data_IF_710865221674
#
_entry.id   IF_710865221674
#
_cell.length_a   1.000
_cell.length_b   1.000
_cell.length_c   1.000
_cell.angle_alpha   90.00
_cell.angle_beta   90.00
_cell.angle_gamma   90.00
#
_symmetry.space_group_name_H-M   'P 1'
#
loop_
_entity.id
_entity.type
_entity.pdbx_description
1 polymer ?
#
# COMPACT_ATOMS: atom_id res chain seq x y z
N UNK A 1 28.82 -4.54 -5.84
CA UNK A 1 27.57 -4.39 -5.57
C UNK A 1 28.12 -4.75 -3.83
N UNK A 2 27.93 -3.16 -3.12
CA UNK A 2 28.50 -3.43 -1.87
C UNK A 2 27.56 -4.16 -0.70
N UNK A 3 27.78 -5.34 -0.19
CA UNK A 3 27.77 -5.99 0.72
C UNK A 3 27.18 -5.08 2.45
N UNK A 4 28.04 -4.56 2.17
CA UNK A 4 28.03 -3.28 3.87
C UNK A 4 26.62 -2.45 3.01
N UNK A 5 26.06 -2.42 2.59
CA UNK A 5 24.84 -1.06 2.05
C UNK A 5 23.31 -2.06 2.32
N UNK A 6 23.56 -3.20 2.01
CA UNK A 6 22.04 -3.83 2.29
C UNK A 6 22.31 -4.51 4.42
N UNK A 7 23.16 -4.87 4.90
CA UNK A 7 23.45 -4.48 6.14
C UNK A 7 23.01 -3.42 6.92
N UNK A 8 23.24 -2.21 6.34
CA UNK A 8 22.51 -1.14 7.03
C UNK A 8 20.81 -1.48 6.75
N UNK A 9 20.26 -1.46 5.99
CA UNK A 9 18.97 -2.03 6.31
C UNK A 9 18.18 -2.57 6.97
N UNK A 10 19.29 -3.79 7.23
CA UNK A 10 18.59 -5.20 7.99
C UNK A 10 18.98 -4.55 9.72
N UNK A 11 19.89 -3.66 9.88
CA UNK A 11 19.70 -3.15 10.81
C UNK A 11 19.21 -2.44 11.79
N UNK A 12 18.12 -1.55 10.80
CA UNK A 12 17.32 -0.62 10.74
C UNK A 12 16.23 -1.38 11.57
N UNK A 13 15.88 -2.78 10.68
CA UNK A 13 14.64 -3.66 10.98
C UNK A 13 14.62 -4.01 12.44
N UNK A 14 15.68 -3.96 13.11
CA UNK A 14 15.85 -4.99 14.17
C UNK A 14 15.78 -3.71 15.65
N UNK A 15 15.01 -2.61 15.72
CA UNK A 15 14.23 -2.04 16.63
C UNK A 15 12.73 -2.37 17.02
N UNK A 16 12.39 -3.51 17.76
CA UNK A 16 10.98 -2.92 18.29
C UNK A 16 11.01 -2.49 19.31
N UNK A 17 9.81 -1.38 19.90
CA UNK A 17 9.42 -0.29 21.04
C UNK A 17 7.95 -0.56 21.37
N UNK A 18 7.31 -1.57 22.16
CA UNK A 18 6.90 -1.59 23.03
C UNK A 18 5.75 -0.48 23.51
N UNK A 19 4.36 -0.62 22.59
CA UNK A 19 3.28 0.34 23.06
C UNK A 19 3.22 -0.14 24.88
N UNK A 20 2.88 0.78 25.99
CA UNK A 20 1.78 1.52 26.49
C UNK A 20 1.65 2.68 26.57
N UNK A 21 0.52 3.52 26.55
CA UNK A 21 0.17 4.54 26.31
C UNK A 21 0.38 5.27 27.79
N UNK A 22 1.18 5.97 27.54
CA UNK A 22 1.26 7.21 28.77
C UNK A 22 2.86 7.71 28.85
N UNK A 23 3.42 8.52 28.22
CA UNK A 23 4.30 9.55 28.31
C UNK A 23 5.68 9.34 27.92
N UNK A 24 6.15 10.31 27.34
CA UNK A 24 7.44 10.23 26.66
C UNK A 24 8.03 9.07 26.74
N UNK A 25 8.45 8.77 25.34
CA UNK A 25 9.98 8.14 25.17
C UNK A 25 9.33 7.39 23.57
N UNK A 26 9.57 8.01 22.55
CA UNK A 26 9.73 7.42 20.86
C UNK A 26 8.65 5.85 20.57
N UNK A 27 7.47 6.39 20.87
CA UNK A 27 5.68 5.49 20.38
C UNK A 27 5.97 6.28 19.13
N UNK A 28 5.50 5.19 17.99
CA UNK A 28 5.40 5.72 16.69
C UNK A 28 3.74 6.04 16.95
N UNK A 29 3.80 6.99 16.19
CA UNK A 29 2.02 7.46 15.76
C UNK A 29 1.50 6.74 14.42
N UNK A 30 0.16 6.06 14.87
CA UNK A 30 -0.20 5.58 13.48
C UNK A 30 -1.68 5.84 13.46
N UNK A 31 -1.77 6.65 12.63
CA UNK A 31 -3.08 7.30 12.46
C UNK A 31 -3.88 6.68 11.17
N UNK A 32 -5.01 5.78 10.99
CA UNK A 32 -5.42 5.07 9.89
C UNK A 32 -6.21 6.05 9.34
N UNK A 33 -5.70 6.36 8.07
CA UNK A 33 -6.57 7.55 6.88
C UNK A 33 -7.74 6.50 6.20
N UNK A 34 -9.01 6.32 6.30
CA UNK A 34 -10.07 5.61 5.76
C UNK A 34 -10.83 6.43 4.89
N UNK A 35 -11.01 6.28 3.78
CA UNK A 35 -11.73 7.29 2.84
C UNK A 35 -13.08 6.19 2.56
N UNK A 36 -14.57 7.12 2.13
CA UNK A 36 -15.35 6.73 1.78
C UNK A 36 -15.89 7.36 0.84
N UNK A 37 -17.04 7.32 -0.11
CA UNK A 37 -17.51 8.09 -1.17
C UNK A 37 -17.77 9.24 -0.61
N UNK A 38 -17.33 10.07 -1.11
CA UNK A 38 -17.50 11.68 -0.47
C UNK A 38 -16.98 11.98 0.93
N UNK A 39 -16.10 10.86 1.46
CA UNK A 39 -15.72 11.57 2.79
C UNK A 39 -14.08 11.12 2.60
N UNK A 40 -12.95 11.75 2.81
CA UNK A 40 -11.73 11.57 2.67
C UNK A 40 -11.71 12.37 4.09
N UNK A 41 -10.30 10.91 4.82
CA UNK A 41 -9.58 11.19 6.05
C UNK A 41 -7.83 12.02 5.32
N UNK A 42 -7.58 11.12 4.01
CA UNK A 42 -6.55 11.63 3.34
C UNK A 42 -5.90 12.60 3.00
N UNK A 43 -6.79 13.38 2.22
CA UNK A 43 -6.92 14.57 1.67
C UNK A 43 -6.64 15.73 2.77
N UNK A 44 -7.18 15.82 3.68
CA UNK A 44 -7.08 17.10 4.60
C UNK A 44 -5.95 16.57 5.75
N UNK A 45 -5.52 15.39 5.42
CA UNK A 45 -4.08 14.72 6.45
C UNK A 45 -3.13 15.46 5.61
N UNK A 46 -2.82 15.43 4.23
CA UNK A 46 -2.15 15.05 3.60
C UNK A 46 -1.70 16.59 3.48
N UNK A 47 -2.48 17.73 3.07
CA UNK A 47 -2.53 19.23 2.82
C UNK A 47 -1.76 19.71 4.34
N UNK A 48 -2.46 19.47 5.07
CA UNK A 48 -1.99 19.77 6.76
C UNK A 48 -0.24 18.73 6.44
N UNK A 49 0.09 18.11 6.53
CA UNK A 49 1.61 17.25 6.91
C UNK A 49 2.14 17.79 5.81
N UNK A 50 2.09 18.43 4.61
CA UNK A 50 2.53 19.07 3.69
C UNK A 50 2.85 21.01 3.73
N UNK A 51 2.03 21.41 4.21
CA UNK A 51 1.60 22.53 5.19
C UNK A 51 2.61 22.86 6.07
N UNK A 52 2.69 22.18 6.85
CA UNK A 52 3.58 21.95 8.39
C UNK A 52 4.98 21.65 8.06
N UNK A 53 5.56 20.39 6.38
CA UNK A 53 6.87 20.37 6.15
C UNK A 53 7.49 21.21 6.35
N UNK A 54 8.81 20.74 7.07
CA UNK A 54 10.30 21.46 7.46
C UNK A 54 11.32 21.67 7.05
N UNK A 55 11.63 20.47 6.47
CA UNK A 55 12.70 19.92 5.84
C UNK A 55 12.72 19.26 4.42
N UNK A 56 12.01 18.48 4.41
CA UNK A 56 11.76 17.26 2.57
C UNK A 56 10.57 16.97 2.91
N UNK A 57 9.93 16.80 1.25
CA UNK A 57 8.90 15.91 0.99
C UNK A 57 9.25 15.34 0.00
N UNK A 58 9.27 13.91 0.08
CA UNK A 58 9.58 13.07 -0.91
C UNK A 58 8.47 12.03 -1.65
N UNK A 59 8.19 12.50 -3.02
CA UNK A 59 6.84 11.65 -3.35
C UNK A 59 6.62 10.53 -4.63
N UNK A 60 6.06 9.58 -4.09
CA UNK A 60 6.01 8.76 -4.99
C UNK A 60 4.82 7.66 -5.77
N UNK A 61 4.42 8.32 -6.84
CA UNK A 61 3.27 7.91 -7.22
C UNK A 61 2.92 7.09 -7.99
N UNK A 62 1.89 6.24 -8.56
CA UNK A 62 1.43 5.64 -9.71
C UNK A 62 0.57 6.74 -10.34
N UNK A 63 -0.71 7.21 -10.10
CA UNK A 63 -0.77 8.13 -10.66
C UNK A 63 -1.28 9.56 -10.33
N UNK A 64 -0.86 10.95 -10.26
CA UNK A 64 -0.77 11.90 -9.59
C UNK A 64 -1.05 13.06 -10.65
N UNK A 65 -2.40 13.31 -10.77
CA UNK A 65 -2.64 14.20 -11.83
C UNK A 65 -2.87 15.16 -11.66
N UNK A 66 -2.55 16.48 -12.28
CA UNK A 66 -2.46 18.02 -11.97
C UNK A 66 -4.12 18.28 -12.13
N UNK A 67 -4.81 17.93 -12.55
CA UNK A 67 -6.35 18.23 -13.09
C UNK A 67 -7.10 18.04 -11.50
N UNK A 68 -7.84 18.79 -10.80
CA UNK A 68 -8.61 18.90 -9.99
C UNK A 68 -7.81 18.27 -8.77
N UNK A 69 -6.95 18.20 -9.10
CA UNK A 69 -6.23 18.16 -7.38
C UNK A 69 -5.36 19.09 -6.29
N UNK A 70 -6.01 19.28 -5.66
CA UNK A 70 -5.23 20.64 -4.94
C UNK A 70 -3.62 20.31 -4.01
N UNK A 71 -3.41 18.95 -4.52
CA UNK A 71 -2.18 18.70 -3.08
C UNK A 71 -1.16 19.47 -3.98
N UNK A 72 -1.28 19.85 -5.07
CA UNK A 72 0.07 20.23 -6.10
C UNK A 72 0.29 21.83 -5.60
N UNK A 73 -0.81 22.53 -5.20
CA UNK A 73 -1.04 24.06 -4.72
C UNK A 73 -0.37 23.81 -3.50
N UNK A 74 -0.27 22.91 -2.69
CA UNK A 74 -0.03 22.64 -1.19
C UNK A 74 1.95 22.69 -1.64
N UNK A 75 2.28 21.74 -2.05
CA UNK A 75 3.35 21.20 -3.16
C UNK A 75 4.22 22.07 -3.22
N UNK A 76 3.98 23.31 -4.17
CA UNK A 76 4.34 24.74 -4.17
C UNK A 76 4.40 25.56 -3.50
N UNK A 77 3.92 25.29 -2.51
CA UNK A 77 3.34 26.18 -1.53
C UNK A 77 4.96 26.17 -0.39
N UNK A 78 4.94 24.82 -0.49
CA UNK A 78 6.10 23.72 0.38
C UNK A 78 7.60 24.33 -0.19
N UNK A 79 7.93 24.17 -1.44
CA UNK A 79 8.64 24.16 -1.97
C UNK A 79 9.34 26.01 -2.06
N UNK A 80 8.49 26.84 -1.94
CA UNK A 80 8.37 28.14 -2.06
C UNK A 80 8.81 28.72 -0.67
N UNK A 81 8.73 27.76 0.65
CA UNK A 81 9.06 27.97 2.18
C UNK A 81 10.43 27.64 2.11
N UNK A 82 10.97 26.95 1.27
CA UNK A 82 12.29 26.56 1.45
C UNK A 82 12.55 24.94 1.37
N UNK A 83 11.15 24.70 2.04
CA UNK A 83 11.13 22.45 1.92
C UNK A 83 11.82 21.86 0.39
N UNK A 84 12.40 20.99 1.04
CA UNK A 84 13.46 20.65 -0.11
C UNK A 84 12.24 19.23 -0.98
N UNK A 85 11.84 19.37 -1.93
CA UNK A 85 10.74 18.73 -2.63
C UNK A 85 10.99 17.37 -3.58
N UNK A 86 10.90 16.76 -3.51
CA UNK A 86 11.27 15.25 -4.71
C UNK A 86 9.83 14.73 -5.56
N UNK A 87 9.36 14.66 -6.89
CA UNK A 87 8.51 13.69 -7.37
C UNK A 87 9.22 13.13 -7.85
N UNK A 88 8.22 12.03 -7.93
CA UNK A 88 8.83 10.42 -9.00
C UNK A 88 7.15 9.87 -9.34
N UNK A 89 6.97 10.36 -10.51
CA UNK A 89 5.58 9.38 -10.92
C UNK A 89 5.95 8.49 -11.97
N UNK A 90 4.84 7.60 -11.91
CA UNK A 90 5.09 6.19 -13.07
C UNK A 90 4.74 6.90 -14.39
N UNK A 91 6.10 5.79 -15.11
CA UNK A 91 6.08 6.04 -16.73
C UNK A 91 5.25 4.60 -16.97
N UNK A 92 4.37 4.52 -17.92
CA UNK A 92 3.98 2.91 -18.35
C UNK A 92 4.75 2.93 -19.71
N UNK A 93 5.46 2.01 -20.34
CA UNK A 93 5.92 1.31 -21.73
C UNK A 93 4.38 0.36 -22.03
N UNK A 94 3.74 0.27 -21.16
CA UNK A 94 2.49 -0.73 -21.31
C UNK A 94 1.14 -0.22 -21.11
N UNK A 95 1.38 0.91 -20.59
CA UNK A 95 -0.32 1.79 -20.91
C UNK A 95 0.65 3.39 -21.05
N UNK A 96 0.46 3.42 -21.90
CA UNK A 96 0.49 5.20 -22.51
C UNK A 96 -0.49 6.10 -21.40
N UNK A 97 -1.37 5.82 -21.59
CA UNK A 97 -2.24 6.83 -20.46
C UNK A 97 -2.25 6.82 -19.05
N UNK A 98 -1.36 6.31 -18.32
CA UNK A 98 -0.87 7.04 -17.39
C UNK A 98 0.31 7.52 -17.27
N UNK A 99 1.19 7.50 -18.58
CA UNK A 99 1.94 8.70 -18.90
C UNK A 99 1.88 9.81 -19.34
N UNK A 100 0.72 9.80 -20.16
CA UNK A 100 -0.04 10.87 -20.54
C UNK A 100 -0.94 12.10 -19.11
N UNK A 101 -1.07 11.39 -18.48
CA UNK A 101 -1.80 11.89 -17.21
C UNK A 101 -1.13 12.11 -16.03
N UNK A 102 0.43 11.63 -16.02
CA UNK A 102 1.38 12.21 -15.30
C UNK A 102 2.02 13.38 -15.84
N UNK A 103 2.21 13.52 -17.14
CA UNK A 103 2.60 14.71 -18.27
C UNK A 103 2.59 15.85 -17.42
N UNK A 104 1.12 16.36 -17.61
CA UNK A 104 0.73 17.51 -17.07
C UNK A 104 1.58 18.05 -15.71
N UNK A 105 1.79 17.21 -15.05
CA UNK A 105 2.04 17.41 -13.56
C UNK A 105 3.47 17.60 -13.13
N UNK A 106 4.17 16.80 -14.17
CA UNK A 106 5.64 16.66 -14.09
C UNK A 106 6.45 18.13 -14.79
N UNK A 107 5.60 18.69 -15.72
CA UNK A 107 5.36 19.69 -16.59
C UNK A 107 5.67 21.40 -15.73
N UNK A 108 4.52 21.16 -14.91
CA UNK A 108 4.08 22.00 -13.60
C UNK A 108 5.14 22.07 -13.04
N UNK A 109 5.36 21.22 -12.54
CA UNK A 109 6.36 21.05 -11.33
C UNK A 109 7.90 21.73 -11.75
N UNK A 110 8.51 21.09 -12.72
CA UNK A 110 9.22 21.50 -13.33
C UNK A 110 9.36 22.86 -13.68
N UNK A 111 8.07 24.01 -14.29
CA UNK A 111 8.13 25.20 -14.42
C UNK A 111 8.30 25.50 -13.10
N UNK A 112 7.77 25.32 -11.87
CA UNK A 112 7.77 26.02 -10.64
C UNK A 112 9.17 25.24 -9.97
N UNK A 113 9.95 24.77 -10.66
CA UNK A 113 11.55 24.87 -10.23
C UNK A 113 11.37 23.43 -9.26
N UNK A 114 10.46 22.45 -9.27
CA UNK A 114 10.33 21.72 -8.57
C UNK A 114 11.15 20.34 -9.24
N UNK A 115 12.18 19.46 -8.97
CA UNK A 115 12.99 18.14 -8.99
C UNK A 115 11.94 17.28 -8.84
N UNK A 116 10.78 17.11 -10.38
CA UNK A 116 9.99 16.28 -10.38
C UNK A 116 10.40 15.30 -12.05
N UNK A 117 10.54 13.93 -11.81
CA UNK A 117 10.44 13.28 -13.22
C UNK A 117 10.04 11.77 -13.14
N UNK A 118 9.98 11.19 -14.31
CA UNK A 118 9.66 9.75 -14.25
C UNK A 118 10.29 9.05 -14.21
N UNK A 119 10.08 7.73 -13.51
CA UNK A 119 10.77 6.58 -13.10
C UNK A 119 10.70 6.06 -14.53
N UNK A 120 11.31 4.55 -14.04
CA UNK A 120 12.20 3.72 -15.22
C UNK A 120 11.01 3.06 -15.92
N UNK A 121 10.49 3.24 -17.22
CA UNK A 121 9.13 2.93 -18.00
C UNK A 121 9.35 1.63 -17.94
N UNK A 122 10.57 0.70 -17.58
CA UNK A 122 10.78 -0.67 -18.03
C UNK A 122 10.30 -1.32 -16.57
N UNK A 123 9.67 -0.63 -15.52
CA UNK A 123 9.36 -0.95 -14.05
C UNK A 123 8.34 -0.18 -13.60
N UNK A 124 7.61 -0.69 -13.58
CA UNK A 124 6.10 0.15 -12.97
C UNK A 124 6.22 0.75 -11.55
N UNK A 125 6.07 2.00 -11.25
CA UNK A 125 5.73 2.61 -10.35
C UNK A 125 4.39 2.43 -9.77
N UNK A 126 3.62 1.25 -9.16
CA UNK A 126 2.54 1.45 -8.86
C UNK A 126 2.65 1.84 -6.79
N UNK A 127 3.44 2.15 -6.48
CA UNK A 127 3.33 2.97 -5.13
C UNK A 127 2.85 4.20 -5.20
N UNK A 128 2.06 4.28 -3.54
CA UNK A 128 1.62 5.60 -3.10
C UNK A 128 2.08 6.13 -2.09
N UNK A 129 2.96 6.78 -2.29
CA UNK A 129 4.33 6.71 -0.59
C UNK A 129 4.51 8.77 -1.19
N UNK A 130 4.19 8.98 0.34
CA UNK A 130 4.97 10.07 0.58
C UNK A 130 5.70 10.49 2.05
N UNK A 131 6.53 10.98 2.02
CA UNK A 131 8.15 10.86 3.49
C UNK A 131 7.71 12.45 3.12
N UNK A 132 7.46 12.85 4.53
CA UNK A 132 7.47 14.11 5.31
C UNK A 132 8.59 14.01 6.47
N UNK A 133 9.54 15.26 6.24
CA UNK A 133 10.88 15.19 7.46
C UNK A 133 11.55 13.94 7.40
N UNK A 134 11.81 12.96 6.58
CA UNK A 134 11.99 11.97 7.12
C UNK A 134 11.58 11.24 8.23
N UNK A 135 10.50 11.66 8.65
CA UNK A 135 10.19 10.66 9.61
C UNK A 135 8.34 10.45 9.56
N UNK A 136 7.97 10.74 8.82
CA UNK A 136 6.20 10.68 8.59
C UNK A 136 5.77 9.76 7.53
N UNK A 137 5.59 8.64 7.39
CA UNK A 137 5.32 8.06 6.21
C UNK A 137 4.21 8.23 6.09
N UNK A 138 3.67 8.75 4.41
CA UNK A 138 1.71 8.14 4.03
C UNK A 138 1.81 7.14 3.20
N UNK A 139 1.36 6.40 3.46
CA UNK A 139 1.22 5.47 2.33
C UNK A 139 -0.41 4.57 2.04
N UNK A 140 -0.88 3.62 0.53
CA UNK A 140 -1.69 3.06 0.77
C UNK A 140 -2.33 3.17 -0.36
N UNK A 141 -3.71 3.10 -0.79
CA UNK A 141 -4.05 2.30 -1.93
C UNK A 141 -4.07 4.06 -2.48
N UNK A 142 -4.50 5.03 -2.19
CA UNK A 142 -4.53 6.42 -2.89
C UNK A 142 -3.86 7.02 -4.33
N UNK A 143 -4.05 6.87 -4.77
CA UNK A 143 -3.75 7.48 -5.96
C UNK A 143 -4.15 9.54 -6.28
N UNK A 144 -3.40 10.44 -6.33
CA UNK A 144 -3.79 12.18 -6.73
C UNK A 144 -4.50 12.34 -7.96
N UNK A 145 -5.44 11.36 -7.63
CA UNK A 145 -6.56 12.29 -8.95
C UNK A 145 -8.24 12.43 -8.11
N UNK A 146 -8.66 13.03 -9.03
CA UNK A 146 -10.37 13.52 -8.49
C UNK A 146 -11.28 12.42 -7.85
N UNK A 147 -11.51 10.93 -8.52
CA UNK A 147 -12.00 10.15 -8.03
C UNK A 147 -11.57 8.99 -6.65
N UNK A 148 -9.87 9.31 -6.51
CA UNK A 148 -9.71 8.72 -5.69
C UNK A 148 -9.74 9.50 -4.51
N UNK A 149 -9.66 10.50 -4.55
CA UNK A 149 -10.35 11.64 -3.14
C UNK A 149 -11.84 11.95 -2.76
N UNK A 150 -12.69 11.87 -3.87
CA UNK A 150 -13.90 11.57 -4.26
C UNK A 150 -15.58 10.54 -3.79
N UNK A 151 -14.80 9.47 -4.96
CA UNK A 151 -15.87 8.29 -5.38
C UNK A 151 -15.06 6.81 -4.60
N UNK A 152 -14.33 6.88 -4.83
CA UNK A 152 -13.62 5.61 -4.20
C UNK A 152 -13.54 5.10 -2.99
N UNK A 153 -13.37 3.47 -2.05
CA UNK A 153 -13.22 3.58 -0.70
C UNK A 153 -11.49 3.21 -0.95
N UNK A 154 -11.00 3.76 0.26
CA UNK A 154 -9.76 3.60 0.70
C UNK A 154 -9.01 3.29 1.74
N UNK A 155 -8.16 2.39 1.51
CA UNK A 155 -7.33 2.22 3.02
C UNK A 155 -5.90 2.78 2.87
N UNK A 156 -5.66 3.72 3.74
CA UNK A 156 -4.26 4.67 3.86
C UNK A 156 -3.95 4.67 5.23
N UNK A 157 -2.50 4.85 5.69
CA UNK A 157 -2.43 5.08 7.06
C UNK A 157 -0.61 6.05 7.07
N UNK A 158 -1.13 6.70 8.06
CA UNK A 158 -0.08 7.79 8.14
C UNK A 158 0.82 7.11 9.43
N UNK A 159 2.27 6.99 9.39
CA UNK A 159 3.20 6.68 10.69
C UNK A 159 4.27 7.02 10.55
N UNK A 160 3.73 8.11 12.12
CA UNK A 160 4.99 8.86 12.31
C UNK A 160 5.87 7.99 13.25
N UNK A 161 6.76 8.02 12.18
CA UNK A 161 8.35 7.15 12.93
C UNK A 161 9.56 7.15 12.17
N UNK A 162 10.54 7.62 12.66
CA UNK A 162 12.11 8.48 11.86
C UNK A 162 11.91 7.18 11.19
N UNK A 163 12.19 5.86 11.88
CA UNK A 163 12.54 4.45 11.64
C UNK A 163 11.88 4.25 10.24
N UNK A 164 10.77 4.22 10.05
CA UNK A 164 9.59 4.16 9.09
C UNK A 164 9.98 4.87 7.77
N UNK A 165 10.36 6.27 8.31
CA UNK A 165 10.48 7.61 7.60
C UNK A 165 12.01 7.27 6.79
N UNK A 166 12.90 6.80 7.51
CA UNK A 166 14.27 6.48 6.87
C UNK A 166 14.23 5.10 5.86
N UNK A 167 13.46 4.11 6.38
CA UNK A 167 13.27 3.08 5.25
C UNK A 167 12.59 3.40 3.79
N UNK A 168 11.38 3.97 4.13
CA UNK A 168 10.73 4.65 2.81
C UNK A 168 11.51 5.99 2.36
N UNK A 169 12.26 6.88 2.85
CA UNK A 169 13.29 7.51 2.49
C UNK A 169 14.51 6.96 1.73
N UNK A 170 15.14 6.09 2.27
CA UNK A 170 15.63 5.13 1.10
C UNK A 170 15.42 4.46 0.12
N UNK A 171 14.63 3.80 0.10
CA UNK A 171 14.01 3.20 -0.44
C UNK A 171 13.38 4.05 -2.08
N UNK A 172 12.64 5.21 -1.67
CA UNK A 172 12.93 6.48 -2.48
C UNK A 172 14.25 7.39 -3.36
N UNK A 173 15.06 7.63 -2.37
CA UNK A 173 16.45 7.76 -3.14
C UNK A 173 16.60 6.75 -4.05
N UNK A 174 16.63 5.17 -3.90
CA UNK A 174 17.35 4.26 -4.69
C UNK A 174 16.31 4.21 -5.76
N UNK A 175 15.12 4.52 -6.35
CA UNK A 175 14.67 4.90 -7.37
C UNK A 175 14.49 6.45 -7.89
N UNK A 176 15.19 7.05 -7.19
CA UNK A 176 15.18 8.68 -7.64
C UNK A 176 16.63 8.21 -8.15
N UNK A 177 17.87 7.38 -7.49
CA UNK A 177 19.15 7.48 -8.48
C UNK A 177 18.73 6.60 -9.09
N UNK A 178 18.02 5.61 -9.71
CA UNK A 178 18.25 4.88 -10.49
C UNK A 178 19.31 3.30 -10.06
N UNK A 179 18.94 2.84 -8.83
CA UNK A 179 20.04 2.04 -8.15
C UNK A 179 19.28 0.99 -6.97
N UNK A 180 18.12 0.92 -8.02
CA UNK A 180 17.16 -0.16 -6.73
C UNK A 180 17.19 -1.54 -7.57
N UNK A 181 17.88 -2.09 -7.09
CA UNK A 181 18.14 -3.24 -7.31
C UNK A 181 17.50 -4.76 -7.91
N UNK A 182 17.29 -5.71 -8.42
CA UNK A 182 16.57 -6.51 -8.41
C UNK A 182 16.53 -7.54 -7.15
N UNK A 183 15.72 -7.82 -6.11
CA UNK A 183 15.79 -8.43 -4.99
C UNK A 183 16.44 -7.76 -3.93
N UNK A 184 16.40 -6.34 -3.83
CA UNK A 184 16.44 -5.03 -3.62
C UNK A 184 16.25 -5.35 -2.13
N UNK A 185 15.91 -4.39 -1.00
CA UNK A 185 15.61 -4.41 0.08
C UNK A 185 14.91 -5.30 1.03
N UNK A 186 15.26 -6.70 1.09
CA UNK A 186 14.85 -7.95 1.93
C UNK A 186 14.22 -7.76 2.98
N UNK A 187 13.19 -7.77 3.67
CA UNK A 187 13.19 -7.69 5.14
C UNK A 187 13.66 -9.38 5.36
N UNK A 188 13.97 -9.75 6.91
CA UNK A 188 14.47 -10.99 7.22
C UNK A 188 13.07 -11.77 7.89
N UNK A 189 12.49 -11.96 7.04
CA UNK A 189 11.14 -12.70 8.25
C UNK A 189 10.95 -13.83 9.35
N UNK A 190 12.41 -14.38 9.39
CA UNK A 190 12.36 -15.26 10.36
C UNK A 190 12.69 -14.53 11.89
N UNK A 191 12.91 -13.51 11.74
CA UNK A 191 13.56 -12.68 12.74
C UNK A 191 12.07 -11.75 12.95
N UNK A 192 10.54 -11.90 12.63
CA UNK A 192 9.26 -11.34 13.08
C UNK A 192 8.78 -12.28 14.64
N UNK A 193 8.72 -11.14 15.35
CA UNK A 193 8.86 -11.56 17.01
C UNK A 193 7.44 -11.74 16.93
N UNK A 194 6.65 -12.25 18.30
CA UNK A 194 5.34 -12.40 18.81
C UNK A 194 4.74 -11.37 19.41
N UNK A 195 5.39 -10.13 19.36
CA UNK A 195 4.86 -8.78 19.65
C UNK A 195 4.70 -7.71 18.89
N UNK A 196 4.11 -6.21 19.16
CA UNK A 196 3.54 -5.12 18.51
C UNK A 196 4.55 -4.82 17.77
N UNK A 197 5.01 -4.59 16.06
CA UNK A 197 5.88 -4.34 15.12
C UNK A 197 5.09 -3.91 14.23
N UNK A 198 6.02 -3.08 13.89
CA UNK A 198 5.81 -1.97 12.03
C UNK A 198 6.99 -2.83 11.56
N UNK A 199 6.52 -2.87 10.14
CA UNK A 199 7.37 -3.89 9.23
C UNK A 199 7.34 -2.69 7.77
N UNK A 200 7.98 -1.78 7.49
CA UNK A 200 7.72 -1.21 6.44
C UNK A 200 8.17 -2.67 5.48
N UNK A 201 7.22 -2.33 4.07
CA UNK A 201 8.00 -3.33 3.27
C UNK A 201 7.68 -2.45 1.38
N UNK A 202 8.73 -2.16 0.96
CA UNK A 202 9.16 -1.83 -0.09
C UNK A 202 9.32 -2.85 -0.99
N UNK A 203 8.71 -2.90 -1.85
CA UNK A 203 8.81 -3.67 -2.93
C UNK A 203 9.19 -3.31 -3.97
N UNK A 204 10.30 -4.17 -4.60
CA UNK A 204 10.72 -4.06 -5.80
C UNK A 204 10.53 -5.08 -6.97
N UNK A 205 11.00 -5.04 -8.50
CA UNK A 205 11.53 -6.25 -9.31
C UNK A 205 12.36 -7.17 -8.32
N UNK A 206 11.33 -8.82 -8.33
CA UNK A 206 11.62 -10.30 -7.33
C UNK A 206 12.38 -9.92 -5.90
N UNK A 207 11.85 -8.31 -5.10
CA UNK A 207 11.84 -8.08 -3.60
C UNK A 207 11.15 -9.29 -2.53
N UNK A 208 9.65 -8.94 -3.19
CA UNK A 208 8.64 -9.67 -2.71
C UNK A 208 8.26 -9.63 -1.60
N UNK A 209 8.06 -8.51 -0.48
CA UNK A 209 8.62 -8.52 1.09
C UNK A 209 7.07 -8.67 1.32
N UNK A 210 6.33 -7.80 0.55
CA UNK A 210 4.72 -8.29 1.07
C UNK A 210 4.30 -9.73 0.96
N UNK A 211 4.16 -10.42 0.19
CA UNK A 211 4.05 -11.67 0.11
C UNK A 211 4.38 -12.43 0.62
N UNK A 212 5.96 -12.41 0.95
CA UNK A 212 6.80 -13.00 2.00
C UNK A 212 6.26 -12.74 3.57
N UNK A 213 5.84 -11.83 3.84
CA UNK A 213 5.30 -11.35 5.38
C UNK A 213 4.29 -11.79 5.17
N UNK A 214 3.25 -11.71 4.49
CA UNK A 214 1.37 -11.70 4.30
C UNK A 214 1.40 -13.55 4.51
N UNK A 215 1.94 -14.01 3.50
CA UNK A 215 1.85 -15.55 3.86
C UNK A 215 2.60 -16.05 5.30
N UNK A 216 3.37 -15.60 5.66
CA UNK A 216 3.90 -15.89 7.05
C UNK A 216 2.53 -15.87 8.31
N UNK A 217 2.01 -14.84 8.19
CA UNK A 217 0.97 -13.89 9.22
C UNK A 217 -0.54 -15.18 8.84
N UNK A 218 -0.74 -15.22 7.72
CA UNK A 218 -2.14 -15.83 7.54
C UNK A 218 -1.89 -17.14 7.61
N UNK A 219 -0.82 -17.97 7.39
CA UNK A 219 -0.37 -19.75 7.64
C UNK A 219 -0.53 -19.28 8.96
N UNK A 220 0.09 -18.56 10.14
CA UNK A 220 0.41 -18.42 11.50
C UNK A 220 -1.32 -17.82 12.25
N UNK A 221 -2.00 -17.42 11.38
CA UNK A 221 -3.62 -17.28 11.86
C UNK A 221 -4.35 -18.43 12.37
N UNK A 222 -5.06 -17.70 13.09
CA UNK A 222 -6.00 -18.55 14.89
C UNK A 222 -7.56 -18.69 14.80
N UNK A 223 -7.80 -17.31 14.29
CA UNK A 223 -9.00 -16.67 14.53
C UNK A 223 -9.96 -16.48 12.96
N UNK A 224 -9.68 -15.36 12.79
CA UNK A 224 -9.74 -14.59 11.62
C UNK A 224 -8.99 -14.04 10.90
N UNK A 225 -9.02 -13.86 9.12
CA UNK A 225 -8.77 -13.44 8.38
C UNK A 225 -9.70 -12.72 7.42
N UNK A 226 -9.61 -11.14 7.54
CA UNK A 226 -10.53 -10.16 6.65
C UNK A 226 -9.69 -9.51 5.85
N UNK A 227 -9.98 -9.55 4.42
CA UNK A 227 -9.39 -9.24 3.43
C UNK A 227 -10.33 -8.29 2.55
N UNK A 228 -9.76 -6.64 2.35
CA UNK A 228 -10.45 -6.06 0.99
C UNK A 228 -8.97 -5.80 -0.30
N UNK A 229 -9.86 -6.15 -1.13
CA UNK A 229 -8.63 -6.34 -2.21
C UNK A 229 -9.39 -5.98 -3.55
N UNK A 230 -8.80 -4.73 -4.06
CA UNK A 230 -9.17 -4.45 -5.06
C UNK A 230 -8.90 -5.24 -6.33
N UNK A 231 -7.61 -5.72 -6.82
CA UNK A 231 -7.61 -7.09 -7.35
C UNK A 231 -6.62 -7.78 -7.06
N UNK A 232 -7.32 -9.07 -7.32
CA UNK A 232 -6.63 -10.61 -6.89
C UNK A 232 -7.41 -11.25 -8.31
N UNK A 233 -6.47 -12.26 -8.58
CA UNK A 233 -6.11 -13.05 -10.00
C UNK A 233 -5.98 -14.31 -9.11
N UNK A 234 -6.47 -15.35 -9.83
CA UNK A 234 -6.55 -16.55 -9.89
C UNK A 234 -5.67 -17.30 -11.55
N UNK A 235 -4.55 -18.11 -11.56
CA UNK A 235 -4.32 -18.03 -12.59
C UNK A 235 -3.94 -19.94 -12.43
N UNK A 236 -4.86 -20.55 -13.11
CA UNK A 236 -5.08 -22.18 -13.39
C UNK A 236 -3.98 -22.35 -14.00
N UNK A 237 -3.41 -21.66 -14.56
CA UNK A 237 -2.28 -22.40 -15.66
C UNK A 237 -0.46 -22.42 -14.83
N UNK A 238 -0.65 -21.35 -13.95
CA UNK A 238 0.61 -21.06 -13.09
C UNK A 238 0.04 -21.00 -11.74
N UNK A 239 -0.10 -22.47 -11.58
CA UNK A 239 -0.23 -23.28 -9.74
C UNK A 239 0.80 -22.83 -8.74
N UNK A 240 2.11 -22.49 -9.19
CA UNK A 240 3.31 -21.99 -8.56
C UNK A 240 3.42 -20.73 -8.49
N UNK A 241 2.58 -19.66 -8.97
CA UNK A 241 2.02 -18.07 -8.97
C UNK A 241 2.02 -18.02 -7.59
N UNK A 242 3.07 -16.69 -7.40
CA UNK A 242 2.65 -16.10 -5.64
C UNK A 242 1.45 -15.24 -5.59
N UNK A 243 0.36 -14.87 -6.26
CA UNK A 243 -0.93 -14.75 -6.60
C UNK A 243 -2.05 -16.36 -5.67
N UNK A 244 -1.44 -17.10 -6.62
CA UNK A 244 -2.34 -19.00 -5.94
C UNK A 244 -1.37 -19.36 -4.68
N UNK A 245 -0.23 -18.93 -4.36
CA UNK A 245 -0.06 -19.29 -2.88
C UNK A 245 -0.62 -18.42 -1.83
N UNK A 246 -0.61 -17.08 -2.37
CA UNK A 246 -1.95 -16.28 -1.43
C UNK A 246 -2.92 -17.22 -1.33
N UNK A 247 -4.06 -17.52 -2.47
CA UNK A 247 -5.26 -17.70 -2.22
C UNK A 247 -5.65 -19.09 -1.58
N UNK A 248 -4.46 -20.03 -2.13
CA UNK A 248 -4.22 -21.42 -1.44
C UNK A 248 -3.72 -20.87 0.40
N UNK A 249 -3.08 -20.44 0.39
CA UNK A 249 -3.25 -20.19 2.21
C UNK A 249 -4.25 -19.68 3.37
N UNK A 250 -5.13 -18.55 1.91
CA UNK A 250 -6.44 -18.46 2.50
C UNK A 250 -7.53 -19.77 2.97
N UNK A 251 -7.56 -20.48 1.80
CA UNK A 251 -7.88 -22.01 2.09
C UNK A 251 -7.45 -22.68 2.95
N UNK A 252 -6.28 -23.06 3.19
CA UNK A 252 -5.50 -23.91 4.14
C UNK A 252 -6.53 -23.10 5.44
N UNK A 253 -5.66 -21.78 5.56
CA UNK A 253 -6.77 -20.99 7.16
C UNK A 253 -7.60 -21.63 7.20
N UNK A 254 -9.09 -21.52 6.39
CA UNK A 254 -10.11 -22.06 6.47
C UNK A 254 -10.15 -23.49 7.18
N UNK A 255 -9.42 -24.11 6.23
CA UNK A 255 -9.63 -26.03 6.68
C UNK A 255 -8.88 -26.03 8.09
N UNK A 256 -8.00 -25.21 8.37
CA UNK A 256 -7.80 -25.40 9.60
C UNK A 256 -8.93 -24.81 10.80
N UNK A 257 -10.14 -23.83 10.32
CA UNK A 257 -11.32 -23.41 10.91
C UNK A 257 -11.02 -21.93 11.47
N UNK A 258 -9.94 -21.32 10.59
CA UNK A 258 -10.01 -20.13 10.98
C UNK A 258 -11.30 -19.42 9.66
N UNK A 259 -12.04 -18.44 10.71
CA UNK A 259 -12.95 -17.59 9.89
C UNK A 259 -12.45 -16.81 8.74
N UNK A 260 -12.90 -17.27 7.80
CA UNK A 260 -12.45 -16.30 6.21
C UNK A 260 -12.96 -15.78 6.07
N UNK A 261 -12.91 -14.08 5.66
CA UNK A 261 -14.04 -13.56 4.90
C UNK A 261 -13.35 -12.56 3.80
N UNK A 262 -13.44 -12.70 2.15
CA UNK A 262 -12.79 -11.92 1.42
C UNK A 262 -13.77 -10.83 1.12
N UNK A 263 -13.12 -9.28 0.60
CA UNK A 263 -14.57 -8.94 0.17
C UNK A 263 -13.52 -8.24 -1.33
N UNK A 264 -14.06 -7.89 -2.65
CA UNK A 264 -13.25 -8.02 -3.82
C UNK A 264 -13.86 -6.91 -4.82
N UNK A 265 -13.52 -6.26 -5.52
CA UNK A 265 -14.06 -5.12 -6.30
C UNK A 265 -14.90 -5.79 -7.53
N UNK A 266 -15.19 -5.29 -7.84
CA UNK A 266 -16.03 -5.75 -9.61
C UNK A 266 -16.75 -4.85 -10.02
N UNK A 267 -15.83 -3.34 -9.71
CA UNK A 267 -16.30 -2.04 -10.60
C UNK A 267 -16.43 -2.04 -12.34
N UNK A 268 -17.20 -1.76 -12.71
CA UNK A 268 -17.86 -2.24 -14.00
C UNK A 268 -16.69 -1.22 -15.04
N UNK A 269 -16.20 -0.08 -14.38
CA UNK A 269 -15.23 0.56 -15.47
C UNK A 269 -13.80 -0.06 -15.77
N UNK A 270 -13.15 -0.52 -14.90
CA UNK A 270 -12.32 -1.56 -15.40
C UNK A 270 -12.94 -3.28 -15.47
N UNK A 271 -13.35 -3.93 -16.33
CA UNK A 271 -13.52 -4.93 -16.78
C UNK A 271 -12.77 -6.05 -16.51
N UNK A 272 -11.45 -5.88 -17.01
CA UNK A 272 -10.59 -6.91 -16.82
C UNK A 272 -9.74 -6.78 -15.58
N UNK A 273 -10.23 -5.67 -14.80
CA UNK A 273 -9.43 -5.93 -12.92
C UNK A 273 -10.97 -7.11 -12.52
N UNK A 274 -12.31 -6.44 -12.86
CA UNK A 274 -13.67 -7.24 -12.18
C UNK A 274 -13.70 -9.11 -12.70
N UNK A 275 -12.92 -9.33 -14.48
CA UNK A 275 -13.17 -10.50 -14.29
C UNK A 275 -12.06 -11.18 -13.41
N UNK A 276 -10.98 -10.75 -13.27
CA UNK A 276 -9.84 -11.53 -12.46
C UNK A 276 -10.14 -11.06 -10.95
N UNK A 277 -10.79 -10.82 -10.62
CA UNK A 277 -11.54 -10.53 -9.00
C UNK A 277 -12.86 -11.37 -9.34
N UNK A 278 -13.95 -12.27 -10.19
CA UNK A 278 -14.72 -12.78 -10.45
C UNK A 278 -13.96 -14.31 -10.17
N UNK A 279 -12.99 -14.71 -10.88
CA UNK A 279 -12.59 -15.87 -10.84
C UNK A 279 -11.78 -16.11 -9.97
N UNK A 280 -11.00 -15.29 -9.20
CA UNK A 280 -10.67 -15.56 -7.87
C UNK A 280 -11.67 -15.79 -6.91
N UNK A 281 -12.78 -15.11 -7.02
CA UNK A 281 -13.78 -15.03 -5.93
C UNK A 281 -14.66 -16.79 -5.86
N UNK A 282 -14.75 -17.17 -7.42
CA UNK A 282 -15.46 -18.44 -7.63
C UNK A 282 -14.16 -19.42 -7.01
N UNK A 283 -13.07 -19.51 -7.00
CA UNK A 283 -11.72 -20.23 -6.67
C UNK A 283 -11.93 -20.28 -4.99
N UNK A 284 -12.24 -19.52 -4.39
CA UNK A 284 -12.54 -19.19 -2.80
C UNK A 284 -13.77 -19.76 -2.84
N UNK A 285 -14.60 -19.29 -3.27
CA UNK A 285 -16.08 -19.56 -2.52
C UNK A 285 -16.22 -21.36 -3.37
N UNK A 286 -15.27 -21.23 -3.96
CA UNK A 286 -15.65 -23.50 -4.45
C UNK A 286 -14.76 -24.16 -3.19
N UNK A 287 -14.14 -23.39 -2.34
CA UNK A 287 -13.02 -24.14 -1.52
C UNK A 287 -13.79 -23.56 0.08
N UNK A 288 -15.18 -23.03 -0.25
CA UNK A 288 -16.06 -22.68 0.95
C UNK A 288 -15.60 -20.97 2.10
N UNK A 289 -14.65 -20.53 1.37
CA UNK A 289 -14.80 -19.43 1.64
C UNK A 289 -15.46 -18.23 1.42
N UNK A 290 -15.86 -17.05 2.33
CA UNK A 290 -17.09 -16.71 1.98
C UNK A 290 -16.30 -15.00 1.39
N UNK A 291 -17.29 -14.94 0.56
CA UNK A 291 -16.61 -13.73 -0.75
C UNK A 291 -17.81 -13.06 -0.47
N UNK A 292 -17.08 -11.37 -0.94
CA UNK A 292 -18.65 -10.81 -1.29
C UNK A 292 -17.89 -9.44 -2.70
N UNK A 293 -18.17 -8.91 -3.06
CA UNK A 293 -18.01 -7.86 -4.09
C UNK A 293 -18.87 -6.64 -3.63
N UNK A 294 -18.27 -5.73 -4.06
CA UNK A 294 -18.91 -4.52 -3.96
C UNK A 294 -20.04 -4.27 -5.08
N UNK A 295 -20.60 -3.04 -4.83
CA UNK A 295 -21.82 -2.65 -6.29
C UNK A 295 -21.19 -2.15 -7.92
N UNK A 296 -20.97 -3.00 -8.54
CA UNK A 296 -20.49 -2.21 -9.98
C UNK A 296 -20.12 -1.26 -10.11
N UNK A 297 -21.06 -0.03 -9.89
CA UNK A 297 -20.95 1.09 -9.91
C UNK A 297 -20.40 1.96 -9.22
N UNK A 298 -19.73 1.13 -7.80
CA UNK A 298 -18.92 1.83 -6.95
C UNK A 298 -16.98 1.06 -7.40
N UNK A 299 -16.31 2.16 -6.45
CA UNK A 299 -14.91 1.28 -6.70
C UNK A 299 -14.33 0.85 -5.35
N UNK A 300 -13.83 0.07 -4.71
CA UNK A 300 -13.20 -0.49 -3.54
C UNK A 300 -11.49 -0.59 -3.98
N UNK A 301 -11.05 0.49 -4.11
CA UNK A 301 -9.81 0.45 -4.27
C UNK A 301 -8.89 0.54 -3.00
N UNK A 302 -9.19 -0.52 -2.36
CA UNK A 302 -8.19 -0.97 -1.05
C UNK A 302 -7.46 -2.04 -1.28
N UNK A 303 -6.42 -2.67 -0.20
CA UNK A 303 -5.79 -3.24 -0.17
C UNK A 303 -4.97 -3.61 1.20
N UNK A 304 -5.90 -4.42 2.27
CA UNK A 304 -5.90 -4.39 3.34
C UNK A 304 -5.80 -5.67 3.74
N UNK A 305 -5.48 -6.68 4.33
CA UNK A 305 -5.42 -7.52 5.20
C UNK A 305 -5.54 -7.35 6.85
N UNK A 306 -6.32 -8.17 7.61
CA UNK A 306 -6.74 -8.27 8.97
C UNK A 306 -6.80 -9.46 9.26
N UNK A 307 -5.91 -9.89 10.19
CA UNK A 307 -5.97 -11.03 11.21
C UNK A 307 -5.61 -10.96 12.43
N UNK A 308 -6.59 -12.06 12.97
CA UNK A 308 -6.72 -12.47 14.05
C UNK A 308 -7.11 -11.20 15.52
N UNK A 309 -7.87 -9.60 14.90
CA UNK A 309 -8.30 -8.63 15.33
C UNK A 309 -6.72 -7.80 15.69
N UNK A 310 -5.43 -8.47 15.42
CA UNK A 310 -4.66 -7.82 15.66
C UNK A 310 -3.38 -7.64 15.09
N UNK A 311 -3.37 -7.83 13.39
CA UNK A 311 -1.95 -8.02 12.77
C UNK A 311 -3.12 -7.29 11.38
N UNK A 312 -2.27 -5.69 11.30
CA UNK A 312 -3.15 -5.18 9.96
C UNK A 312 -2.08 -5.05 8.50
N UNK A 313 -1.92 -5.72 7.86
CA UNK A 313 -1.42 -5.44 6.65
C UNK A 313 -2.11 -4.64 5.47
N UNK A 314 -1.47 -3.44 4.95
CA UNK A 314 -2.18 -2.50 3.35
C UNK A 314 -0.68 -1.67 2.98
N UNK A 315 -1.29 -1.27 1.69
CA UNK A 315 -0.38 -0.86 1.21
C UNK A 315 -0.81 -0.69 -0.35
N UNK A 316 0.12 -0.45 -1.52
CA UNK A 316 -0.44 -0.80 -2.87
C UNK A 316 -0.50 -1.74 -3.70
N UNK A 317 0.09 -2.91 -3.02
CA UNK A 317 0.08 -3.89 -3.35
C UNK A 317 -0.82 -5.00 -4.12
N UNK A 318 -1.43 -5.14 -5.22
CA UNK A 318 -2.58 -5.84 -5.78
C UNK A 318 -2.06 -7.67 -5.85
N UNK A 319 -3.23 -8.55 -5.88
CA UNK A 319 -2.69 -9.78 -5.62
C UNK A 319 -2.84 -10.52 -7.34
N UNK A 320 -1.97 -9.93 -7.86
CA UNK A 320 -1.20 -10.36 -9.35
C UNK A 320 0.00 -10.71 -9.61
N UNK A 321 0.57 -10.93 -10.49
CA UNK A 321 1.79 -11.40 -11.22
C UNK A 321 2.54 -9.83 -11.49
N UNK A 322 2.19 -8.96 -11.36
CA UNK A 322 3.19 -7.39 -11.41
C UNK A 322 2.98 -6.80 -10.20
N UNK A 323 2.13 -6.79 -9.73
CA UNK A 323 2.22 -6.00 -8.04
C UNK A 323 2.93 -7.05 -7.10
N UNK A 324 2.86 -8.45 -7.37
CA UNK A 324 3.50 -8.66 -6.45
C UNK A 324 5.23 -9.42 -6.47
N UNK A 325 5.85 -9.39 -7.94
CA UNK A 325 6.56 -9.61 -8.43
C UNK A 325 7.87 -8.44 -8.73
N UNK A 326 7.13 -7.99 -9.83
CA UNK A 326 7.71 -6.79 -11.13
C UNK A 326 7.85 -5.49 -10.53
N UNK A 327 6.45 -4.87 -9.95
CA UNK A 327 6.72 -3.43 -9.98
C UNK A 327 7.08 -2.64 -8.52
N UNK A 328 7.52 -1.85 -8.47
CA UNK A 328 8.15 -0.74 -7.62
C UNK A 328 6.65 -0.62 -6.51
N UNK A 329 6.98 -1.15 -5.63
CA UNK A 329 5.31 -0.87 -4.09
C UNK A 329 5.09 -0.49 -3.25
N UNK A 330 5.05 -0.11 -2.28
CA UNK A 330 5.11 0.34 -1.16
C UNK A 330 3.84 -0.40 -0.20
N UNK A 331 4.15 -1.43 0.67
CA UNK A 331 2.98 -1.53 1.96
C UNK A 331 3.66 -1.76 3.28
N UNK A 332 2.70 -1.62 4.25
CA UNK A 332 3.61 -1.48 5.51
C UNK A 332 2.40 -3.16 6.34
N UNK A 333 3.08 -3.68 7.17
CA UNK A 333 2.44 -4.72 8.33
C UNK A 333 3.11 -4.38 9.69
N UNK A 334 1.41 -4.04 10.19
CA UNK A 334 1.51 -3.49 11.75
C UNK A 334 1.13 -5.00 12.61
N UNK A 335 1.89 -5.33 13.25
CA UNK A 335 1.47 -6.31 14.16
C UNK A 335 1.24 -6.48 15.81
N UNK A 336 0.53 -7.12 15.78
CA UNK A 336 0.31 -6.95 17.47
C UNK A 336 -0.68 -5.65 17.74
N UNK A 337 -1.67 -4.92 17.41
CA UNK A 337 -1.81 -3.90 16.93
C UNK A 337 -3.66 -3.37 16.89
N UNK A 338 -3.96 -3.95 18.09
CA UNK A 338 -5.78 -3.98 18.14
C UNK A 338 -6.15 -2.81 18.03
N UNK A 339 -6.01 -1.82 18.20
CA UNK A 339 -6.56 -0.38 18.03
C UNK A 339 -6.37 -0.11 16.48
N UNK A 340 -5.72 -0.36 15.83
CA UNK A 340 -5.33 -0.55 14.65
C UNK A 340 -6.64 -0.61 14.00
N UNK A 341 -6.40 -2.33 14.11
CA UNK A 341 -6.97 -3.74 13.49
C UNK A 341 -8.92 -3.30 13.30
N UNK A 342 -8.74 -2.66 14.70
CA UNK A 342 -10.26 -2.38 15.45
C UNK A 342 -11.06 -1.12 14.32
N UNK A 343 -9.95 0.14 14.14
CA UNK A 343 -10.26 0.65 13.16
C UNK A 343 -10.75 0.29 11.75
N UNK A 344 -9.76 -0.36 11.01
CA UNK A 344 -9.98 -1.01 9.77
C UNK A 344 -11.07 -2.19 9.51
N UNK A 345 -11.52 -2.89 10.81
CA UNK A 345 -12.52 -3.61 11.03
C UNK A 345 -13.53 -3.30 10.78
N UNK A 346 -13.68 -1.96 11.25
CA UNK A 346 -14.98 -1.11 11.09
C UNK A 346 -15.43 -0.60 9.37
N UNK A 347 -14.00 -0.26 9.19
CA UNK A 347 -14.22 -0.55 7.57
C UNK A 347 -14.85 -1.37 6.84
N UNK A 348 -13.96 -2.78 7.01
CA UNK A 348 -14.07 -3.89 6.42
C UNK A 348 -15.71 -4.37 7.01
N UNK A 349 -16.10 -4.54 8.07
CA UNK A 349 -17.47 -4.43 8.22
C UNK A 349 -18.67 -3.27 7.64
N UNK A 350 -17.95 -2.36 7.34
CA UNK A 350 -18.41 -1.27 6.35
C UNK A 350 -19.17 -1.66 5.15
N UNK A 351 -18.07 -2.09 4.39
CA UNK A 351 -18.05 -3.22 3.13
C UNK A 351 -19.02 -4.08 3.20
N UNK A 352 -17.98 -5.26 3.91
CA UNK A 352 -18.72 -6.49 3.79
C UNK A 352 -20.66 -6.22 4.06
N UNK A 353 -20.96 -5.74 4.92
CA UNK A 353 -22.56 -5.18 4.45
C UNK A 353 -23.23 -4.86 4.14
N UNK A 354 -22.73 -3.63 2.77
CA UNK A 354 -23.20 -3.67 2.29
C UNK A 354 -22.90 -4.82 0.80
N UNK A 355 -21.97 -5.31 1.01
CA UNK A 355 -21.54 -6.35 -0.44
C UNK A 355 -22.41 -7.02 -0.56
N UNK A 356 -22.58 -7.99 -1.94
CA UNK A 356 -23.20 -8.67 -2.59
C UNK A 356 -22.62 -9.74 -2.53
N UNK A 357 -23.24 -11.34 -2.06
CA UNK A 357 -22.52 -12.50 -2.28
C UNK A 357 -22.05 -12.57 -3.83
N UNK A 358 -20.92 -13.75 -3.97
CA UNK A 358 -21.00 -14.63 -5.06
C UNK A 358 -22.06 -15.50 -5.23
N UNK A 359 -22.39 -15.70 -6.26
CA UNK A 359 -23.40 -16.50 -6.91
C UNK A 359 -23.33 -17.70 -7.23
#
# INVERSE_FOLDING_TARGET
>A
MNKRLQRSIIVVVLIAVCLPALGLGNSARLVPLIDLPRISQYLPYLEKAIATANSAIDILLSDGELAGNPLWDEVTAAAARGVAVRVILDRSDWSESITDKNRPTIDYLTVHGIPARFDDPAVTTHAKLVVVDDHLAILGSSNWNEHAFTEQAQANIAVDDPRIGEVFGEYFNRIWDNNLVPGGIRIPIDRIGNGPTLIPLPDGPETKNYARVLLKLVNGARSTIHVVMYRASYYPAYKKSLANDILNALVAAAGRGVEVKVFLDDCAFYPESAQANREAAHYLADHGIAVRFDDPSATTHAKLVIIDGGDVVLGSTNWNYYSLERNNETDIAALGVPALAAAYERFFSYLWDRGRPVR
#
